data_IF_197904373799
#
_entry.id   IF_197904373799
#
_cell.length_a   1.000
_cell.length_b   1.000
_cell.length_c   1.000
_cell.angle_alpha   90.00
_cell.angle_beta   90.00
_cell.angle_gamma   90.00
#
_symmetry.space_group_name_H-M   'P 1'
#
loop_
_entity.id
_entity.type
_entity.pdbx_description
1 polymer ?
#
# COMPACT_ATOMS: atom_id res chain seq x y z
N UNK A 1 38.41 -34.71 0.61
CA UNK A 1 39.37 -33.63 1.33
C UNK A 1 39.02 -32.73 1.68
N UNK A 2 39.00 -32.28 3.04
CA UNK A 2 37.83 -31.02 3.68
C UNK A 2 39.16 -29.91 3.75
N UNK A 3 39.02 -28.87 2.76
CA UNK A 3 39.55 -27.49 2.76
C UNK A 3 40.04 -27.16 4.19
N UNK A 4 40.69 -26.36 4.48
CA UNK A 4 41.13 -25.58 5.52
C UNK A 4 40.26 -24.74 5.88
N UNK A 5 39.47 -23.97 4.91
CA UNK A 5 38.02 -23.57 4.80
C UNK A 5 36.97 -23.99 5.57
N UNK A 6 36.57 -25.15 5.27
CA UNK A 6 35.83 -26.14 6.07
C UNK A 6 36.06 -25.95 7.71
N UNK A 7 37.01 -26.53 8.13
CA UNK A 7 37.45 -26.64 9.22
C UNK A 7 37.47 -25.29 10.08
N UNK A 8 37.92 -23.86 9.41
CA UNK A 8 37.83 -22.59 10.18
C UNK A 8 36.22 -22.00 10.25
N UNK A 9 35.82 -22.60 8.75
CA UNK A 9 34.30 -22.43 8.43
C UNK A 9 33.25 -22.96 9.85
N UNK A 10 33.63 -24.39 9.89
CA UNK A 10 32.47 -25.00 11.22
C UNK A 10 32.78 -24.48 12.75
N UNK A 11 34.25 -23.76 12.99
CA UNK A 11 34.44 -23.21 14.09
C UNK A 11 33.69 -21.82 14.42
N UNK A 12 33.59 -21.20 13.52
CA UNK A 12 32.62 -19.92 13.30
C UNK A 12 31.25 -20.18 13.53
N UNK A 13 30.85 -21.03 12.57
CA UNK A 13 29.56 -21.39 12.43
C UNK A 13 28.92 -21.81 14.15
N UNK A 14 29.69 -22.41 14.54
CA UNK A 14 29.49 -22.87 15.85
C UNK A 14 29.65 -21.87 17.10
N UNK A 15 30.17 -21.39 16.66
CA UNK A 15 30.02 -19.90 18.13
C UNK A 15 29.00 -18.72 17.15
N UNK A 16 28.68 -19.04 16.14
CA UNK A 16 28.08 -17.92 15.90
C UNK A 16 25.99 -19.11 15.98
N UNK A 17 26.13 -20.39 16.27
CA UNK A 17 24.93 -20.43 16.75
C UNK A 17 24.57 -20.68 18.30
N UNK A 18 25.71 -20.37 18.91
CA UNK A 18 25.44 -20.02 20.59
C UNK A 18 25.15 -18.11 20.75
N UNK A 19 25.42 -17.77 19.66
CA UNK A 19 24.27 -15.91 19.77
C UNK A 19 22.80 -16.24 18.65
N UNK A 20 23.09 -16.41 17.72
CA UNK A 20 22.29 -16.70 16.53
C UNK A 20 21.19 -17.53 16.63
N UNK A 21 19.71 -17.23 16.48
CA UNK A 21 18.49 -17.97 16.01
C UNK A 21 18.71 -19.16 14.98
N UNK A 22 18.81 -20.52 15.11
CA UNK A 22 18.90 -21.17 13.89
C UNK A 22 18.88 -21.13 12.44
N UNK A 23 17.53 -20.32 12.42
CA UNK A 23 16.90 -19.96 10.93
C UNK A 23 18.34 -18.88 10.17
N UNK A 24 18.41 -18.05 11.36
CA UNK A 24 19.76 -16.70 10.83
C UNK A 24 20.96 -17.26 10.68
N UNK A 25 21.17 -18.64 11.47
CA UNK A 25 22.63 -19.36 11.23
C UNK A 25 22.43 -19.85 9.89
N UNK A 26 21.31 -20.52 9.17
CA UNK A 26 21.03 -21.26 7.90
C UNK A 26 21.39 -20.09 7.05
N UNK A 27 20.70 -19.16 6.71
CA UNK A 27 20.79 -18.44 6.17
C UNK A 27 22.43 -17.72 6.10
N UNK A 28 23.17 -17.39 7.14
CA UNK A 28 24.41 -17.14 7.13
C UNK A 28 24.70 -18.25 6.52
N UNK A 29 25.28 -19.31 6.59
CA UNK A 29 25.65 -20.40 6.09
C UNK A 29 25.70 -20.67 4.93
N UNK A 30 24.41 -20.77 3.88
CA UNK A 30 24.55 -20.49 2.55
C UNK A 30 24.68 -18.99 2.06
N UNK A 31 24.75 -17.73 3.03
CA UNK A 31 25.60 -16.66 2.24
C UNK A 31 27.11 -17.04 1.85
N UNK A 32 27.98 -17.74 3.51
CA UNK A 32 28.85 -17.63 3.35
C UNK A 32 29.53 -18.56 2.58
N UNK A 33 28.78 -19.80 1.94
CA UNK A 33 29.07 -21.16 1.11
C UNK A 33 29.01 -20.58 -0.15
N UNK A 34 28.18 -19.71 -0.62
CA UNK A 34 28.12 -18.52 -1.68
C UNK A 34 29.07 -17.52 -2.11
N UNK A 35 29.28 -16.91 -0.82
CA UNK A 35 30.76 -16.16 -1.07
C UNK A 35 32.05 -16.87 -1.41
N UNK A 36 32.31 -18.11 -0.56
CA UNK A 36 33.53 -18.52 -1.36
C UNK A 36 33.65 -19.25 -2.38
N UNK A 37 32.19 -19.57 -2.85
CA UNK A 37 31.87 -20.24 -4.16
C UNK A 37 32.68 -19.10 -5.47
N UNK A 38 31.94 -18.03 -5.23
CA UNK A 38 32.12 -16.56 -6.06
C UNK A 38 33.38 -16.21 -6.09
N UNK A 39 33.68 -16.47 -4.66
CA UNK A 39 35.70 -15.56 -4.17
C UNK A 39 36.24 -16.49 -3.36
N UNK A 40 36.65 -17.78 -4.25
CA UNK A 40 37.33 -18.56 -3.11
C UNK A 40 38.86 -18.26 -2.86
N UNK A 41 39.35 -16.69 -3.11
CA UNK A 41 40.45 -15.94 -3.06
C UNK A 41 40.34 -15.46 -1.88
N UNK A 42 39.15 -15.08 -1.46
CA UNK A 42 39.26 -14.98 0.16
C UNK A 42 39.26 -15.28 1.15
N UNK A 43 39.67 -14.89 2.49
CA UNK A 43 40.28 -15.58 3.52
C UNK A 43 38.80 -15.69 4.55
N UNK A 44 38.78 -16.87 5.49
CA UNK A 44 37.44 -16.86 5.96
C UNK A 44 36.74 -15.36 6.66
N UNK A 45 37.98 -14.69 7.43
CA UNK A 45 37.55 -13.39 8.17
C UNK A 45 36.42 -12.68 7.19
N UNK A 46 37.03 -12.47 6.24
CA UNK A 46 36.73 -11.40 4.83
C UNK A 46 35.53 -11.83 4.66
N UNK A 47 35.12 -13.53 4.42
CA UNK A 47 33.95 -13.77 3.48
C UNK A 47 33.01 -13.57 4.91
N UNK A 48 32.97 -14.21 6.28
CA UNK A 48 32.38 -13.68 7.36
C UNK A 48 32.08 -12.19 7.43
N UNK A 49 32.94 -11.43 7.68
CA UNK A 49 32.27 -9.66 7.39
C UNK A 49 31.87 -9.38 6.17
N UNK A 50 31.71 -9.93 4.78
CA UNK A 50 30.63 -9.70 4.36
C UNK A 50 29.82 -10.32 3.92
N UNK A 51 29.53 -11.42 4.23
CA UNK A 51 27.84 -11.87 4.96
C UNK A 51 27.01 -11.09 5.45
N UNK A 52 28.31 -10.90 7.08
CA UNK A 52 27.23 -9.90 7.77
C UNK A 52 27.01 -8.44 7.37
N UNK A 53 27.81 -7.75 7.11
CA UNK A 53 27.51 -7.07 5.93
C UNK A 53 26.05 -6.77 5.19
N UNK A 54 25.96 -7.51 4.32
CA UNK A 54 25.19 -7.69 3.08
C UNK A 54 23.68 -8.42 3.99
N UNK A 55 23.56 -9.18 5.16
CA UNK A 55 22.48 -9.41 5.85
C UNK A 55 21.87 -8.21 6.72
N UNK A 56 22.79 -7.41 7.45
CA UNK A 56 22.66 -5.94 7.48
C UNK A 56 21.81 -4.71 6.55
N UNK A 57 22.69 -5.05 5.28
CA UNK A 57 22.06 -3.79 4.26
C UNK A 57 20.26 -4.87 4.17
N UNK A 58 20.34 -6.17 3.56
CA UNK A 58 18.85 -6.76 3.25
C UNK A 58 18.02 -6.47 4.58
N UNK A 59 18.23 -6.50 5.59
CA UNK A 59 17.07 -6.18 6.71
C UNK A 59 16.91 -4.55 6.55
N UNK A 60 17.74 -3.74 6.50
CA UNK A 60 17.09 -2.32 6.67
C UNK A 60 16.17 -2.11 5.16
N UNK A 61 16.65 -2.66 3.75
CA UNK A 61 15.81 -2.93 2.38
C UNK A 61 14.94 -3.39 2.94
N UNK A 62 14.68 -4.41 3.60
CA UNK A 62 13.21 -5.18 3.73
C UNK A 62 12.51 -3.99 4.74
N UNK A 63 12.91 -3.59 5.55
CA UNK A 63 12.40 -2.66 6.47
C UNK A 63 11.73 -1.29 5.74
N UNK A 64 12.52 -0.85 5.06
CA UNK A 64 12.11 0.25 4.15
C UNK A 64 10.58 -0.14 2.98
N UNK A 65 10.87 -1.38 2.77
CA UNK A 65 10.08 -1.92 1.66
C UNK A 65 9.00 -1.99 2.32
N UNK A 66 8.87 -2.43 3.96
CA UNK A 66 7.60 -2.26 4.40
C UNK A 66 6.71 -1.23 5.07
N UNK A 67 7.65 -0.49 5.47
CA UNK A 67 7.29 0.92 5.89
C UNK A 67 6.58 1.55 4.32
N UNK A 68 7.18 1.34 3.73
CA UNK A 68 6.79 2.16 1.96
C UNK A 68 5.38 1.14 2.06
N UNK A 69 5.50 0.21 2.29
CA UNK A 69 4.21 -0.85 1.51
C UNK A 69 3.08 -0.42 3.01
N UNK A 70 2.87 0.15 4.16
CA UNK A 70 2.80 0.89 4.79
C UNK A 70 1.96 1.43 4.90
N UNK A 71 2.75 2.70 4.73
CA UNK A 71 2.06 3.93 4.14
C UNK A 71 1.38 4.24 2.73
N UNK A 72 1.36 3.40 1.88
CA UNK A 72 0.40 3.26 0.60
C UNK A 72 -0.82 2.50 1.12
N UNK A 73 -0.35 1.25 2.19
CA UNK A 73 -1.99 0.57 2.77
C UNK A 73 -2.81 2.25 3.08
N UNK A 74 -2.26 2.74 4.34
CA UNK A 74 -2.92 4.10 4.99
C UNK A 74 -3.43 4.97 3.30
N UNK A 75 -2.88 5.33 3.04
CA UNK A 75 -3.07 6.31 1.67
C UNK A 75 -4.47 5.72 0.66
N UNK A 76 -4.24 3.92 0.74
CA UNK A 76 -5.29 3.94 -0.17
C UNK A 76 -6.65 3.74 0.70
N UNK A 77 -6.16 3.10 2.15
CA UNK A 77 -7.60 3.38 3.26
C UNK A 77 -8.05 4.99 3.47
N UNK A 78 -7.49 6.07 3.25
CA UNK A 78 -7.95 7.02 3.51
C UNK A 78 -8.61 7.32 2.66
N UNK A 79 -7.99 7.36 1.03
CA UNK A 79 -9.02 7.73 -0.06
C UNK A 79 -10.35 6.60 -0.37
N UNK A 80 -10.35 5.68 0.08
CA UNK A 80 -11.48 4.92 0.51
C UNK A 80 -12.54 5.49 1.08
N UNK A 81 -11.69 5.82 2.75
CA UNK A 81 -12.41 5.92 3.10
C UNK A 81 -12.93 8.02 3.16
N UNK A 82 -12.51 8.45 2.38
CA UNK A 82 -12.78 10.48 1.61
C UNK A 82 -14.00 9.66 0.87
N UNK A 83 -13.81 8.71 -0.23
CA UNK A 83 -14.81 8.39 -1.07
C UNK A 83 -16.07 8.30 -0.45
N UNK A 84 -15.99 7.19 0.47
CA UNK A 84 -17.44 6.66 1.01
C UNK A 84 -18.39 8.01 1.61
N UNK A 85 -17.59 8.94 2.31
CA UNK A 85 -17.68 10.21 2.92
C UNK A 85 -18.42 11.02 2.06
N UNK A 86 -17.86 11.08 0.92
CA UNK A 86 -18.69 11.63 -0.17
C UNK A 86 -19.76 10.62 -0.97
N UNK A 87 -19.87 9.82 -1.20
CA UNK A 87 -21.18 8.87 -1.23
C UNK A 87 -22.18 9.39 -0.15
N UNK A 88 -22.14 9.28 0.67
CA UNK A 88 -22.72 9.65 1.86
C UNK A 88 -23.52 10.85 2.13
N UNK A 89 -22.29 11.88 1.52
CA UNK A 89 -23.01 13.07 2.03
C UNK A 89 -23.74 13.28 0.32
N UNK A 90 -23.58 12.75 -0.15
CA UNK A 90 -24.70 12.50 -1.77
C UNK A 90 -25.90 12.13 -1.50
N UNK A 91 -25.97 11.22 -0.99
CA UNK A 91 -27.20 10.30 -0.66
C UNK A 91 -28.07 11.15 0.39
N UNK A 92 -27.38 11.60 1.52
CA UNK A 92 -28.20 12.81 2.21
C UNK A 92 -28.59 13.94 1.50
N UNK A 93 -28.71 14.31 0.21
CA UNK A 93 -28.64 15.71 -0.51
C UNK A 93 -29.75 15.02 -1.87
N UNK A 94 -30.09 13.56 -2.13
CA UNK A 94 -30.57 12.62 -3.13
C UNK A 94 -32.01 13.57 -3.73
N UNK A 95 -32.60 13.92 -2.53
CA UNK A 95 -34.18 14.33 -2.87
C UNK A 95 -34.01 15.57 -3.01
N UNK A 96 -33.22 16.55 -2.94
CA UNK A 96 -32.85 18.17 -2.96
C UNK A 96 -32.37 18.18 -4.81
N UNK A 97 -31.46 17.23 -4.62
CA UNK A 97 -30.65 17.13 -6.37
C UNK A 97 -32.22 16.52 -7.13
N UNK A 98 -32.99 15.78 -6.95
CA UNK A 98 -33.84 15.30 -7.61
C UNK A 98 -34.73 16.11 -8.17
N UNK A 99 -35.25 16.95 -6.47
CA UNK A 99 -36.53 18.38 -7.46
C UNK A 99 -35.62 19.41 -7.81
N UNK A 100 -34.62 19.57 -8.10
CA UNK A 100 -34.17 20.13 -8.83
C UNK A 100 -33.96 19.88 -10.42
N UNK A 101 -33.64 18.65 -10.72
CA UNK A 101 -33.37 18.40 -11.94
C UNK A 101 -34.60 18.25 -12.77
N UNK A 102 -36.15 18.20 -11.73
CA UNK A 102 -37.19 17.94 -12.20
C UNK A 102 -37.87 19.57 -12.55
N UNK A 103 -37.28 20.84 -11.82
CA UNK A 103 -37.71 21.93 -11.68
C UNK A 103 -36.72 22.52 -13.08
N UNK A 104 -35.90 22.13 -13.39
CA UNK A 104 -34.93 22.20 -14.58
C UNK A 104 -34.40 21.45 -15.79
N UNK A 105 -35.81 20.80 -16.10
CA UNK A 105 -35.30 20.08 -17.60
C UNK A 105 -34.85 20.15 -18.33
N UNK A 106 -33.92 18.62 -19.38
CA UNK A 106 -33.02 19.17 -20.96
C UNK A 106 -31.98 19.36 -20.24
N UNK A 107 -31.18 19.88 -18.83
CA UNK A 107 -29.89 19.87 -18.66
C UNK A 107 -28.99 18.35 -18.82
N UNK A 108 -27.80 18.45 -19.27
CA UNK A 108 -27.06 17.30 -19.03
C UNK A 108 -26.36 16.82 -18.12
N UNK A 109 -26.46 17.45 -16.92
CA UNK A 109 -25.73 17.43 -15.83
C UNK A 109 -26.33 18.23 -14.60
N UNK A 110 -26.11 17.60 -12.95
CA UNK A 110 -26.61 18.43 -12.38
C UNK A 110 -25.45 19.59 -12.23
N UNK A 111 -24.71 19.88 -12.32
CA UNK A 111 -24.01 21.06 -12.52
C UNK A 111 -24.35 22.09 -13.46
N UNK A 112 -24.86 21.92 -14.32
CA UNK A 112 -25.54 22.54 -15.30
C UNK A 112 -27.38 23.07 -14.88
N UNK A 113 -27.60 22.47 -13.56
CA UNK A 113 -29.39 22.17 -13.23
C UNK A 113 -28.46 23.46 -12.21
N UNK A 114 -27.73 23.25 -11.29
CA UNK A 114 -27.36 24.27 -10.52
C UNK A 114 -26.56 25.76 -10.89
N UNK A 115 -26.08 25.67 -11.60
CA UNK A 115 -26.02 26.75 -12.62
C UNK A 115 -26.94 27.30 -13.09
N UNK A 116 -28.38 26.84 -13.53
CA UNK A 116 -29.14 27.54 -13.92
C UNK A 116 -30.35 28.02 -12.68
N UNK A 117 -30.03 27.30 -11.88
CA UNK A 117 -30.77 27.38 -10.59
C UNK A 117 -30.07 28.62 -9.94
N UNK A 118 -29.08 29.44 -10.12
CA UNK A 118 -27.96 29.96 -9.74
C UNK A 118 -27.12 29.61 -8.34
N UNK A 119 -26.81 28.28 -7.66
CA UNK A 119 -26.78 27.91 -6.58
C UNK A 119 -25.49 26.87 -7.19
N UNK A 120 -24.49 26.62 -6.01
CA UNK A 120 -23.29 25.89 -6.00
C UNK A 120 -23.85 24.90 -5.22
N UNK A 121 -22.53 23.71 -5.30
CA UNK A 121 -22.59 22.36 -4.50
C UNK A 121 -22.33 22.89 -2.97
N UNK A 122 -21.68 23.53 -2.40
CA UNK A 122 -21.81 24.34 -1.39
C UNK A 122 -23.10 24.49 -0.30
N UNK A 123 -24.30 24.92 -1.23
CA UNK A 123 -25.33 25.74 -1.59
C UNK A 123 -25.66 24.30 -0.45
N UNK A 124 -26.00 22.75 -0.92
CA UNK A 124 -26.54 21.93 -0.90
C UNK A 124 -24.98 21.10 0.30
N UNK A 125 -24.22 21.28 0.89
CA UNK A 125 -23.25 21.32 1.40
C UNK A 125 -22.60 19.81 0.66
N UNK A 126 -22.19 20.10 -0.23
CA UNK A 126 -21.37 19.29 -1.45
C UNK A 126 -20.12 19.59 -1.79
N UNK A 127 -19.03 19.09 -2.11
CA UNK A 127 -18.08 19.98 -2.66
C UNK A 127 -17.91 19.56 -4.50
N UNK A 128 -17.00 19.75 -5.10
CA UNK A 128 -17.10 19.67 -6.56
C UNK A 128 -16.71 18.18 -6.69
N UNK A 129 -16.06 17.75 -5.44
CA UNK A 129 -15.06 16.32 -5.91
C UNK A 129 -16.78 15.58 -5.82
N UNK A 130 -17.71 15.69 -4.91
CA UNK A 130 -18.74 14.89 -4.55
C UNK A 130 -19.51 15.09 -5.74
N UNK A 131 -19.43 16.26 -6.57
CA UNK A 131 -19.85 16.60 -8.03
C UNK A 131 -19.53 15.96 -8.94
N UNK A 132 -18.60 15.46 -9.18
CA UNK A 132 -18.04 14.40 -10.07
C UNK A 132 -18.43 13.57 -10.05
N UNK A 133 -18.36 12.80 -8.77
CA UNK A 133 -19.37 11.65 -8.58
C UNK A 133 -20.65 11.19 -9.55
N UNK A 134 -20.95 12.45 -9.20
CA UNK A 134 -22.37 12.40 -10.14
C UNK A 134 -22.00 12.33 -11.81
N UNK A 135 -21.60 13.37 -12.12
CA UNK A 135 -20.97 13.09 -13.34
C UNK A 135 -20.71 11.77 -14.30
N UNK A 136 -19.70 11.05 -12.79
CA UNK A 136 -19.81 9.70 -13.58
C UNK A 136 -20.46 8.77 -13.29
N UNK A 137 -21.87 8.71 -12.03
CA UNK A 137 -22.18 7.74 -11.64
C UNK A 137 -23.85 7.86 -12.80
N UNK A 138 -23.70 8.75 -13.45
CA UNK A 138 -24.92 8.99 -14.52
C UNK A 138 -24.84 8.01 -15.78
N UNK A 139 -23.66 7.18 -15.48
CA UNK A 139 -23.73 6.24 -17.01
C UNK A 139 -24.59 4.83 -16.37
N UNK A 140 -25.07 4.67 -15.62
CA UNK A 140 -26.40 3.07 -15.37
C UNK A 140 -26.83 3.55 -13.74
N UNK A 141 -28.33 3.64 -13.98
CA UNK A 141 -29.05 3.62 -12.69
C UNK A 141 -28.23 2.59 -11.59
N UNK A 142 -28.03 2.70 -10.52
CA UNK A 142 -27.82 1.98 -9.21
C UNK A 142 -28.99 2.09 -8.23
N UNK A 143 -29.70 0.81 -8.78
CA UNK A 143 -31.04 0.34 -7.20
C UNK A 143 -30.93 0.74 -5.98
N UNK A 144 -31.54 1.72 -5.92
CA UNK A 144 -31.89 1.66 -4.22
C UNK A 144 -31.99 0.71 -3.30
N UNK A 145 -31.08 0.33 -2.05
CA UNK A 145 -31.73 -0.62 -1.61
C UNK A 145 -33.14 -0.64 -1.07
N UNK A 146 -33.20 -1.55 -1.09
CA UNK A 146 -34.69 -1.26 0.08
C UNK A 146 -34.96 -0.94 1.43
N UNK A 147 -35.22 -0.04 2.15
CA UNK A 147 -36.25 -0.19 3.34
C UNK A 147 -35.72 -1.24 4.22
N UNK A 148 -35.08 -1.74 4.81
CA UNK A 148 -35.22 -2.70 5.89
C UNK A 148 -36.82 -2.54 7.15
N UNK A 149 -37.50 -3.50 6.79
CA UNK A 149 -38.82 -3.95 7.79
C UNK A 149 -38.54 -3.76 9.04
#
# INVERSE_FOLDING_TARGET
MTTRFDSQFGSVLQSVREVLPEASVLVLERKLRQIHTERPDLNVPEVVNMAFDVISGEVIDARIAMEDAGARADEAAAAQAAHLASIQRIQERTYELDCLEKQYPGRATMAEVLAAAGISWAYLGLTEEDGLLLVRGNSRGLPLPAPSR
#
